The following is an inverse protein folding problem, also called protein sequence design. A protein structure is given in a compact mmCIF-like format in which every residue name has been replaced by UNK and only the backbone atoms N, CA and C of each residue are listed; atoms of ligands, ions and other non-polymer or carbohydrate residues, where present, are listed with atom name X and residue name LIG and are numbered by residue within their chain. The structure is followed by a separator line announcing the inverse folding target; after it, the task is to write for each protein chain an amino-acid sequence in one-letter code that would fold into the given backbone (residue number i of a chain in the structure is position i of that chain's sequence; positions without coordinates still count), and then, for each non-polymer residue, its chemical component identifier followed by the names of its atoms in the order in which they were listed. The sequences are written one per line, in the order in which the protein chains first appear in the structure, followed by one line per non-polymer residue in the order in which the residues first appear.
data_IF_661607857213
#
_entry.id   IF_661607857213
#
_cell.length_a   1.000
_cell.length_b   1.000
_cell.length_c   1.000
_cell.angle_alpha   90.00
_cell.angle_beta   90.00
_cell.angle_gamma   90.00
#
_symmetry.space_group_name_H-M   'P 1'
#
loop_
_entity.id
_entity.type
_entity.pdbx_description
1 polymer ?
#
# COMPACT_ATOMS: atom_id res chain seq x y z
N UNK A 1 3.01 4.06 -33.98
CA UNK A 1 2.52 5.35 -33.63
C UNK A 1 1.84 4.92 -32.30
N UNK A 2 0.79 3.68 -32.04
CA UNK A 2 0.12 3.53 -30.99
C UNK A 2 1.05 3.02 -29.78
N UNK A 3 2.10 3.09 -29.73
CA UNK A 3 3.57 2.37 -28.66
C UNK A 3 3.61 3.68 -28.02
N UNK A 4 3.92 4.79 -28.47
CA UNK A 4 4.57 5.61 -28.21
C UNK A 4 3.29 6.76 -27.13
N UNK A 5 2.20 6.38 -27.96
CA UNK A 5 0.57 6.64 -26.75
C UNK A 5 0.41 5.79 -25.81
N UNK A 6 1.08 4.54 -25.74
CA UNK A 6 0.64 3.63 -24.59
C UNK A 6 1.95 3.88 -23.63
N UNK A 7 3.13 4.30 -24.00
CA UNK A 7 4.14 4.44 -22.59
C UNK A 7 3.64 5.43 -21.95
N UNK A 8 2.95 6.45 -21.91
CA UNK A 8 3.14 7.68 -20.67
C UNK A 8 1.93 7.17 -19.86
N UNK A 9 0.73 6.66 -20.75
CA UNK A 9 -0.73 5.41 -20.05
C UNK A 9 -0.12 4.95 -18.82
N UNK A 10 0.66 3.67 -19.32
CA UNK A 10 0.68 3.00 -18.43
C UNK A 10 1.62 3.35 -17.36
N UNK A 11 3.14 4.36 -17.16
CA UNK A 11 3.57 4.88 -16.13
C UNK A 11 3.03 5.60 -15.43
N UNK A 12 1.54 6.29 -15.93
CA UNK A 12 0.62 7.44 -15.05
C UNK A 12 -0.29 6.11 -14.16
N UNK A 13 -0.35 5.03 -14.92
CA UNK A 13 -1.18 3.98 -14.58
C UNK A 13 -0.20 3.34 -13.06
N UNK A 14 0.80 2.96 -13.28
CA UNK A 14 2.06 2.35 -12.36
C UNK A 14 2.00 3.86 -11.72
N UNK A 15 2.32 5.06 -11.24
CA UNK A 15 2.59 5.77 -10.63
C UNK A 15 0.87 5.99 -9.73
N UNK A 16 -0.13 5.88 -9.84
CA UNK A 16 -1.35 6.22 -9.71
C UNK A 16 -1.48 4.83 -8.52
N UNK A 17 -1.10 3.23 -8.99
CA UNK A 17 -0.93 2.60 -7.96
C UNK A 17 0.09 2.79 -6.73
N UNK A 18 1.11 2.97 -7.29
CA UNK A 18 2.48 3.12 -6.38
C UNK A 18 2.05 4.08 -5.09
N UNK A 19 1.43 5.57 -5.43
CA UNK A 19 0.66 6.66 -4.45
C UNK A 19 -0.48 5.55 -4.19
N UNK A 20 -1.36 4.97 -4.37
CA UNK A 20 -2.22 4.34 -3.53
C UNK A 20 -1.48 3.45 -2.56
N UNK A 21 -0.74 2.51 -2.83
CA UNK A 21 -0.36 1.46 -1.61
C UNK A 21 0.90 1.98 -0.35
N UNK A 22 1.41 3.36 -1.20
CA UNK A 22 1.97 4.76 -0.04
C UNK A 22 1.07 5.12 1.14
N UNK A 23 0.04 5.92 0.28
CA UNK A 23 -0.91 6.21 1.11
C UNK A 23 -1.83 5.66 2.22
N UNK A 24 -2.10 4.25 1.77
CA UNK A 24 -2.55 3.37 2.55
C UNK A 24 -1.73 2.87 3.71
N UNK A 25 -0.12 2.69 3.60
CA UNK A 25 0.62 2.42 4.05
C UNK A 25 0.79 3.86 5.17
N UNK A 26 0.89 5.15 4.79
CA UNK A 26 0.98 6.29 5.74
C UNK A 26 0.11 6.22 6.47
N UNK A 27 -2.07 6.19 5.98
CA UNK A 27 -3.03 5.74 6.89
C UNK A 27 -2.68 4.95 7.81
N UNK A 28 -2.57 3.60 7.72
CA UNK A 28 -2.20 2.58 8.71
C UNK A 28 -0.95 2.91 10.04
N UNK A 29 0.17 3.50 9.50
CA UNK A 29 1.39 3.83 10.36
C UNK A 29 0.63 5.52 11.64
N UNK A 30 -0.39 6.22 10.24
CA UNK A 30 -0.56 7.29 11.05
C UNK A 30 -1.79 6.86 12.36
N UNK A 31 -2.90 5.67 12.08
CA UNK A 31 -3.63 4.74 13.36
C UNK A 31 -2.37 4.12 14.09
N UNK A 32 -1.58 3.83 13.95
CA UNK A 32 -0.69 3.41 14.81
C UNK A 32 0.11 4.50 15.83
N UNK A 33 -0.10 5.64 14.92
CA UNK A 33 0.69 6.44 16.25
C UNK A 33 -0.09 6.82 16.64
N UNK A 34 -1.41 7.48 16.46
CA UNK A 34 -2.61 7.95 17.63
C UNK A 34 -2.99 7.17 18.12
N UNK A 35 -3.33 5.37 18.56
CA UNK A 35 -3.03 4.83 19.22
C UNK A 35 -2.27 4.88 20.43
N UNK A 36 -0.89 4.88 20.03
CA UNK A 36 0.01 4.71 20.92
C UNK A 36 0.39 6.29 21.73
N UNK A 37 -0.03 7.63 21.37
CA UNK A 37 -0.26 8.50 21.80
C UNK A 37 -1.31 8.79 22.65
N UNK A 38 -2.66 7.85 22.13
CA UNK A 38 -3.83 7.66 23.10
C UNK A 38 -3.16 7.27 24.68
N UNK A 39 -2.57 6.15 24.31
CA UNK A 39 -1.78 5.45 25.39
C UNK A 39 -1.11 6.20 26.69
N UNK A 40 0.30 6.87 26.29
CA UNK A 40 0.83 7.77 26.68
C UNK A 40 0.17 8.69 26.98
N UNK A 41 -1.07 9.27 26.63
CA UNK A 41 -1.56 10.36 27.30
C UNK A 41 -2.54 10.09 28.35
N UNK A 42 -2.97 9.18 28.14
CA UNK A 42 -3.94 8.32 29.06
C UNK A 42 -2.78 8.30 30.84
N UNK A 43 -1.45 7.91 30.57
CA UNK A 43 -0.48 7.59 31.87
C UNK A 43 -0.44 8.97 32.26
N UNK A 44 -0.14 10.25 31.41
CA UNK A 44 0.12 11.50 32.32
C UNK A 44 -0.94 12.78 32.70
N UNK A 45 -2.54 11.82 32.07
CA UNK A 45 -3.69 12.73 32.55
C UNK A 45 -4.28 12.27 34.09
N UNK A 46 -4.47 13.52 34.96
CA UNK A 46 -5.14 13.05 36.32
C UNK A 46 -6.54 13.21 36.28
N UNK A 47 -7.47 13.75 35.14
CA UNK A 47 -8.74 14.25 34.58
C UNK A 47 -9.36 12.79 34.52
N UNK A 48 -10.34 12.24 34.97
CA UNK A 48 -10.50 11.06 34.67
C UNK A 48 -12.00 11.29 33.79
N UNK A 49 -12.33 12.03 33.53
CA UNK A 49 -13.30 12.78 32.48
C UNK A 49 -12.72 12.27 31.08
N UNK A 50 -11.44 13.20 31.01
CA UNK A 50 -10.57 13.59 30.30
C UNK A 50 -10.16 11.57 29.33
N UNK A 51 -9.61 11.40 30.02
CA UNK A 51 -9.23 9.95 30.33
C UNK A 51 -10.27 9.13 29.61
N UNK A 52 -11.69 8.89 29.89
CA UNK A 52 -12.46 8.14 29.20
C UNK A 52 -12.79 8.29 28.47
N UNK A 53 -12.68 9.69 27.43
CA UNK A 53 -12.70 10.06 26.03
C UNK A 53 -11.70 9.77 25.29
N UNK A 54 -10.30 9.69 25.92
CA UNK A 54 -9.54 9.03 25.16
C UNK A 54 -9.23 7.50 25.31
N UNK A 55 -9.71 6.96 25.59
CA UNK A 55 -10.33 5.66 25.95
C UNK A 55 -11.48 4.93 25.08
N UNK A 56 -12.20 5.86 24.70
CA UNK A 56 -13.07 5.57 23.53
C UNK A 56 -12.65 5.97 22.10
N UNK A 57 -11.86 7.36 21.88
CA UNK A 57 -11.06 7.11 20.94
C UNK A 57 -9.99 6.05 20.04
N UNK A 58 -9.28 5.94 21.62
CA UNK A 58 -8.18 4.77 21.34
C UNK A 58 -9.11 3.53 20.95
N UNK A 59 -9.90 2.69 21.68
CA UNK A 59 -11.06 1.69 21.32
C UNK A 59 -11.77 1.84 19.73
N UNK A 60 -12.12 2.99 19.73
CA UNK A 60 -12.64 3.42 17.88
C UNK A 60 -11.26 3.53 17.12
N UNK A 61 -10.05 3.58 17.27
CA UNK A 61 -9.13 3.50 16.57
C UNK A 61 -8.87 2.33 16.10
N UNK A 62 -8.26 1.30 17.46
CA UNK A 62 -8.36 -0.27 17.85
C UNK A 62 -9.18 -0.86 16.82
N UNK A 63 -10.23 -0.39 17.27
CA UNK A 63 -11.96 -1.56 16.52
C UNK A 63 -11.38 -0.88 14.73
N UNK A 64 -11.31 -0.19 14.27
CA UNK A 64 -11.08 -0.03 12.71
C UNK A 64 -10.02 -0.87 12.47
N UNK A 65 -9.76 -2.01 11.29
CA UNK A 65 -8.43 -2.66 10.99
C UNK A 65 -8.32 -1.50 9.72
N UNK A 66 -7.29 -0.68 10.20
CA UNK A 66 -6.74 -0.08 9.62
C UNK A 66 -5.32 -0.84 8.44
N UNK A 67 -5.87 -2.20 8.49
CA UNK A 67 -5.27 -2.76 7.34
C UNK A 67 -5.42 -2.56 5.98
N UNK A 68 -5.46 -2.00 5.13
CA UNK A 68 -5.99 -1.66 3.84
C UNK A 68 -5.25 -3.56 3.31
N UNK A 69 -6.07 -4.51 2.77
CA UNK A 69 -6.28 -5.44 2.39
C UNK A 69 -7.06 -5.70 1.30
N UNK A 70 -6.55 -6.20 -0.09
CA UNK A 70 -7.34 -6.51 -1.19
C UNK A 70 -8.18 -7.43 -1.10
N UNK A 71 -9.03 -7.39 -0.95
CA UNK A 71 -10.34 -8.67 -0.58
C UNK A 71 -9.93 -9.56 0.53
N UNK A 72 -9.01 -9.05 0.97
CA UNK A 72 -8.25 -10.16 2.22
C UNK A 72 -6.99 -11.30 1.35
N UNK A 73 -7.22 -11.11 0.33
CA UNK A 73 -6.07 -11.95 -0.26
C UNK A 73 -4.54 -11.21 -0.43
N UNK A 74 -4.12 -9.95 0.09
CA UNK A 74 -2.93 -9.52 -0.05
C UNK A 74 -3.38 -7.83 1.02
N UNK A 75 -2.28 -7.71 2.00
CA UNK A 75 -2.08 -7.04 2.45
C UNK A 75 -1.18 -5.94 1.61
N UNK A 76 -2.31 -4.36 1.52
CA UNK A 76 -1.33 -3.28 0.71
C UNK A 76 -0.37 -2.68 1.59
N UNK A 77 1.27 -3.51 1.49
CA UNK A 77 2.35 -3.04 1.69
C UNK A 77 3.12 -2.34 1.04
N UNK A 78 4.11 -1.32 1.26
CA UNK A 78 5.41 -0.95 0.35
C UNK A 78 5.73 -2.08 -0.40
N UNK A 79 6.48 -3.65 0.51
CA UNK A 79 6.26 -4.83 0.11
C UNK A 79 5.82 -4.83 -1.59
N UNK A 80 4.69 -4.47 -1.63
CA UNK A 80 3.94 -4.95 -2.86
C UNK A 80 5.03 -4.47 -3.89
N UNK A 81 5.21 -3.20 -3.93
CA UNK A 81 5.78 -2.01 -5.01
C UNK A 81 7.28 -3.39 -5.58
N UNK A 82 7.72 -3.76 -5.21
CA UNK A 82 9.23 -4.68 -5.47
C UNK A 82 8.88 -5.80 -5.89
N UNK A 83 7.49 -6.46 -5.20
CA UNK A 83 6.57 -7.78 -6.15
C UNK A 83 6.02 -7.54 -7.60
N UNK A 84 5.42 -6.55 -7.27
CA UNK A 84 5.12 -6.11 -8.82
C UNK A 84 6.32 -5.70 -9.91
N UNK A 85 6.70 -4.76 -9.60
CA UNK A 85 8.16 -4.38 -10.57
C UNK A 85 9.25 -5.92 -11.10
N UNK A 86 9.51 -7.22 -9.98
CA UNK A 86 10.08 -8.15 -10.42
C UNK A 86 8.90 -9.19 -11.23
N UNK A 87 7.49 -9.17 -10.69
CA UNK A 87 6.61 -9.54 -11.67
C UNK A 87 6.31 -9.46 -13.43
N UNK A 88 6.13 -7.93 -13.29
CA UNK A 88 6.45 -7.08 -14.55
C UNK A 88 7.67 -7.52 -15.33
N UNK A 89 9.17 -7.63 -14.41
CA UNK A 89 10.51 -7.79 -15.26
C UNK A 89 10.10 -9.17 -15.67
N UNK A 90 9.99 -10.12 -14.77
CA UNK A 90 9.95 -11.47 -15.08
C UNK A 90 8.93 -11.70 -16.99
N UNK A 91 7.58 -11.00 -16.75
CA UNK A 91 7.07 -11.51 -17.78
C UNK A 91 7.58 -10.61 -18.86
N UNK A 92 8.06 -9.31 -18.61
CA UNK A 92 8.68 -8.87 -20.05
C UNK A 92 10.05 -9.52 -20.39
N UNK A 93 10.70 -10.35 -19.57
CA UNK A 93 11.97 -11.11 -20.00
C UNK A 93 11.02 -12.67 -20.54
N UNK A 94 10.17 -13.03 -19.97
CA UNK A 94 9.40 -13.90 -21.06
C UNK A 94 9.36 -13.62 -22.26
N UNK A 95 8.34 -12.65 -22.53
CA UNK A 95 7.96 -11.72 -23.80
C UNK A 95 9.19 -11.90 -24.98
N UNK A 96 10.26 -11.38 -24.37
CA UNK A 96 10.98 -10.94 -25.29
C UNK A 96 11.91 -12.67 -25.56
N UNK A 97 12.21 -13.50 -25.03
CA UNK A 97 13.00 -14.74 -24.89
C UNK A 97 11.41 -15.32 -26.20
N UNK A 98 10.35 -15.22 -26.06
CA UNK A 98 9.38 -16.05 -26.97
C UNK A 98 9.52 -15.10 -28.09
N UNK A 99 9.63 -13.69 -28.27
CA UNK A 99 9.81 -13.24 -29.51
C UNK A 99 10.89 -13.42 -30.14
N UNK A 100 12.38 -13.42 -29.42
CA UNK A 100 13.24 -14.15 -30.13
C UNK A 100 13.48 -15.36 -30.86
N UNK A 101 12.67 -16.60 -29.64
CA UNK A 101 12.45 -18.04 -30.72
C UNK A 101 12.31 -17.55 -32.17
N UNK A 102 10.88 -17.02 -32.05
CA UNK A 102 10.13 -16.56 -33.29
C UNK A 102 10.44 -15.97 -34.29
N UNK A 103 11.70 -15.42 -34.19
CA UNK A 103 12.48 -15.12 -35.26
C UNK A 103 13.72 -15.88 -35.91
N UNK A 104 13.77 -16.98 -34.42
CA UNK A 104 15.22 -17.82 -35.21
C UNK A 104 14.00 -19.27 -35.97
N UNK A 105 13.01 -19.70 -35.98
CA UNK A 105 12.12 -20.28 -36.85
C UNK A 105 11.73 -19.89 -37.75
N UNK A 106 11.97 -18.34 -38.58
CA UNK A 106 11.23 -18.23 -40.09
C UNK A 106 13.25 -18.04 -40.50
#
# INVERSE_FOLDING_TARGET
MYVFLSIPHITLHFYFVVRSIISCEHVEQAGKKLERMCVILQTEIKDQRLKEQLREIAKFVHGLPLKFSLAGFFDINKRLIPSLLNGLTSYMIILIQFKVQEQCQK
#
